data_IF_056423199227
#
_entry.id   IF_056423199227
#
_cell.length_a   1.000
_cell.length_b   1.000
_cell.length_c   1.000
_cell.angle_alpha   90.00
_cell.angle_beta   90.00
_cell.angle_gamma   90.00
#
_symmetry.space_group_name_H-M   'P 1'
#
loop_
_entity.id
_entity.type
_entity.pdbx_description
1 polymer ?
#
# COMPACT_ATOMS: atom_id res chain seq x y z
N UNK A 1 2.52 5.72 -31.08
CA UNK A 1 1.81 5.05 -30.30
C UNK A 1 0.59 4.45 -30.52
N UNK A 2 0.18 3.21 -30.63
CA UNK A 2 -0.88 2.61 -31.59
C UNK A 2 -2.39 2.83 -30.26
N UNK A 3 -3.36 3.35 -31.28
CA UNK A 3 -4.27 3.97 -30.76
C UNK A 3 -5.00 2.83 -29.74
N UNK A 4 -4.76 1.34 -30.53
CA UNK A 4 -5.14 0.35 -29.92
C UNK A 4 -4.81 0.33 -27.82
N UNK A 5 -3.32 0.45 -27.78
CA UNK A 5 -3.01 0.30 -26.68
C UNK A 5 -3.10 1.61 -25.58
N UNK A 6 -3.34 3.21 -26.10
CA UNK A 6 -3.71 3.89 -25.09
C UNK A 6 -5.08 3.57 -24.66
N UNK A 7 -6.00 3.01 -25.57
CA UNK A 7 -7.41 2.46 -25.18
C UNK A 7 -7.07 1.44 -24.57
N UNK A 8 -6.33 0.02 -24.32
CA UNK A 8 -6.43 -0.67 -23.19
C UNK A 8 -5.84 0.00 -22.01
N UNK A 9 -5.17 0.60 -21.82
CA UNK A 9 -4.09 1.18 -20.84
C UNK A 9 -5.42 2.69 -19.95
N UNK A 10 -6.19 3.30 -21.34
CA UNK A 10 -7.38 3.95 -20.20
C UNK A 10 -8.49 3.38 -20.02
N UNK A 11 -8.89 2.18 -20.75
CA UNK A 11 -10.01 1.47 -20.07
C UNK A 11 -9.12 0.19 -18.62
N UNK A 12 -8.00 -0.11 -18.34
CA UNK A 12 -7.94 -0.51 -17.83
C UNK A 12 -7.37 0.26 -16.30
N UNK A 13 -7.27 1.36 -16.36
CA UNK A 13 -7.09 2.53 -15.27
C UNK A 13 -8.35 2.64 -14.83
N UNK A 14 -9.76 3.25 -15.90
CA UNK A 14 -10.88 3.19 -15.30
C UNK A 14 -11.79 1.71 -14.45
N UNK A 15 -11.05 0.90 -15.30
CA UNK A 15 -12.13 -0.05 -14.10
C UNK A 15 -11.61 -0.39 -12.76
N UNK A 16 -10.02 -0.05 -12.60
CA UNK A 16 -9.69 0.20 -11.23
C UNK A 16 -9.71 0.60 -10.66
N UNK A 17 -10.14 2.07 -11.03
CA UNK A 17 -10.66 3.41 -10.32
C UNK A 17 -12.20 2.49 -9.90
N UNK A 18 -12.56 2.23 -11.01
CA UNK A 18 -14.78 1.74 -10.86
C UNK A 18 -14.39 0.11 -9.86
N UNK A 19 -13.41 -0.70 -9.47
CA UNK A 19 -13.53 -1.47 -8.58
C UNK A 19 -12.96 -0.86 -6.97
N UNK A 20 -12.07 0.01 -6.88
CA UNK A 20 -11.56 0.73 -5.67
C UNK A 20 -13.09 1.18 -5.31
N UNK A 21 -13.71 2.07 -6.14
CA UNK A 21 -14.93 2.67 -5.76
C UNK A 21 -15.59 2.11 -5.12
N UNK A 22 -16.09 0.70 -5.76
CA UNK A 22 -17.06 -0.29 -5.34
C UNK A 22 -16.59 -0.53 -4.11
N UNK A 23 -15.53 -1.07 -4.00
CA UNK A 23 -14.81 -1.63 -3.00
C UNK A 23 -14.61 -0.46 -1.65
N UNK A 24 -14.75 0.16 -1.57
CA UNK A 24 -14.77 1.68 -0.54
C UNK A 24 -13.16 1.53 -0.48
N UNK A 25 -12.55 1.82 -1.10
CA UNK A 25 -10.76 2.04 -1.31
C UNK A 25 -10.80 3.16 -0.54
N UNK A 26 -9.81 3.65 0.20
CA UNK A 26 -9.04 5.04 -0.08
C UNK A 26 -8.45 5.63 -1.23
N UNK A 27 -8.97 6.59 -1.55
CA UNK A 27 -8.74 7.45 -2.68
C UNK A 27 -8.76 6.58 -4.08
N UNK A 28 -10.10 6.56 -4.49
CA UNK A 28 -10.03 5.28 -6.05
C UNK A 28 -9.10 5.72 -7.33
N UNK A 29 -9.22 7.12 -7.14
CA UNK A 29 -8.35 7.65 -8.07
C UNK A 29 -6.67 7.43 -7.97
N UNK A 30 -6.55 7.30 -7.23
CA UNK A 30 -4.80 7.17 -6.13
C UNK A 30 -4.24 5.98 -6.99
N UNK A 31 -5.61 4.76 -7.28
CA UNK A 31 -5.00 3.56 -7.54
C UNK A 31 -4.90 3.10 -8.48
N UNK A 32 -6.38 4.46 -9.61
CA UNK A 32 -5.84 4.61 -10.92
C UNK A 32 -4.56 4.92 -11.18
N UNK A 33 -4.14 5.86 -10.78
CA UNK A 33 -3.20 6.88 -11.79
C UNK A 33 -1.50 5.81 -10.87
N UNK A 34 -1.93 4.94 -9.40
CA UNK A 34 -1.14 4.11 -9.77
C UNK A 34 -0.66 2.96 -10.68
N UNK A 35 -1.69 2.54 -11.47
CA UNK A 35 -1.99 1.21 -12.74
C UNK A 35 -1.31 1.92 -13.58
N UNK A 36 -1.94 3.63 -13.64
CA UNK A 36 -0.95 4.73 -14.92
C UNK A 36 0.33 4.27 -14.71
N UNK A 37 0.96 4.79 -13.69
CA UNK A 37 2.41 4.68 -13.75
C UNK A 37 3.22 3.36 -14.10
N UNK A 38 2.58 2.61 -13.63
CA UNK A 38 2.58 1.23 -13.74
C UNK A 38 3.42 0.79 -15.38
N UNK A 39 2.33 0.79 -15.82
CA UNK A 39 2.30 1.37 -17.30
C UNK A 39 3.03 2.04 -17.88
N UNK A 40 3.88 3.28 -17.42
CA UNK A 40 4.63 4.23 -17.98
C UNK A 40 6.35 3.24 -17.56
N UNK A 41 6.36 3.11 -16.66
CA UNK A 41 7.82 1.80 -16.49
C UNK A 41 7.91 0.86 -17.17
N UNK A 42 6.51 -0.35 -17.18
CA UNK A 42 6.52 -1.40 -18.21
C UNK A 42 6.39 -0.97 -19.59
N UNK A 43 5.76 -0.14 -20.16
CA UNK A 43 6.03 -0.11 -21.35
C UNK A 43 6.74 0.33 -22.43
N UNK A 44 8.09 1.33 -21.69
CA UNK A 44 8.97 1.88 -21.94
C UNK A 44 9.84 0.37 -22.27
N UNK A 45 10.06 -0.34 -21.13
CA UNK A 45 11.19 -1.71 -20.79
C UNK A 45 11.10 -2.60 -22.12
N UNK A 46 9.17 -2.71 -22.04
CA UNK A 46 9.01 -3.66 -23.36
C UNK A 46 9.28 -2.95 -24.52
N UNK A 47 9.23 -1.88 -24.77
CA UNK A 47 9.02 -1.57 -26.38
C UNK A 47 11.24 -1.71 -26.78
N UNK A 48 11.39 -1.36 -25.45
CA UNK A 48 13.15 -1.39 -26.09
C UNK A 48 13.71 -2.77 -26.21
N UNK A 49 12.92 -3.53 -25.12
CA UNK A 49 13.23 -4.98 -25.13
C UNK A 49 12.80 -5.59 -26.64
N UNK A 50 11.51 -5.34 -27.10
CA UNK A 50 10.47 -5.74 -28.24
C UNK A 50 11.54 -5.43 -29.63
N UNK A 51 12.13 -3.86 -29.59
CA UNK A 51 13.16 -3.26 -30.57
C UNK A 51 14.10 -4.12 -30.80
N UNK A 52 15.15 -4.48 -29.73
CA UNK A 52 16.36 -5.63 -29.41
C UNK A 52 16.10 -6.56 -30.24
N UNK A 53 14.60 -7.70 -29.93
CA UNK A 53 14.65 -8.80 -30.70
C UNK A 53 13.81 -8.58 -32.15
N UNK A 54 13.49 -7.57 -32.14
CA UNK A 54 13.25 -6.87 -33.80
C UNK A 54 13.99 -7.08 -34.75
N UNK A 55 14.85 -6.25 -34.20
CA UNK A 55 16.38 -5.81 -34.86
C UNK A 55 17.84 -7.10 -34.75
N UNK A 56 17.29 -7.79 -33.95
CA UNK A 56 18.08 -9.57 -33.67
C UNK A 56 17.49 -10.69 -35.07
N UNK A 57 15.86 -9.95 -35.33
CA UNK A 57 15.17 -11.21 -35.60
C UNK A 57 15.14 -10.55 -37.50
N UNK A 58 15.29 -9.10 -37.91
CA UNK A 58 15.32 -8.82 -39.24
C UNK A 58 17.03 -8.11 -39.34
N UNK A 59 17.88 -9.14 -38.78
CA UNK A 59 19.06 -9.39 -39.23
C UNK A 59 19.64 -9.05 -40.55
N UNK A 60 19.69 -8.27 -41.27
CA UNK A 60 20.82 -8.03 -42.49
C UNK A 60 21.36 -8.45 -42.27
N UNK A 61 21.72 -9.62 -43.12
CA UNK A 61 23.12 -10.80 -42.83
C UNK A 61 24.07 -9.93 -43.13
N UNK A 62 24.62 -8.66 -42.64
CA UNK A 62 25.85 -8.30 -43.09
C UNK A 62 26.77 -9.67 -43.09
N UNK A 63 27.30 -9.57 -44.25
CA UNK A 63 28.47 -10.54 -44.86
C UNK A 63 30.02 -10.04 -44.01
N UNK A 64 30.56 -10.93 -43.26
CA UNK A 64 32.08 -11.48 -43.14
C UNK A 64 32.00 -10.26 -41.70
N UNK A 65 32.55 -11.55 -40.43
CA UNK A 65 33.65 -10.93 -39.98
C UNK A 65 33.53 -12.35 -38.97
N UNK A 66 34.57 -13.18 -38.79
CA UNK A 66 35.01 -14.64 -37.78
C UNK A 66 35.85 -13.20 -36.82
N UNK A 67 34.98 -13.27 -35.56
CA UNK A 67 36.03 -12.92 -34.28
C UNK A 67 35.22 -12.95 -33.02
N UNK A 68 36.17 -13.86 -31.91
CA UNK A 68 36.09 -14.54 -30.81
C UNK A 68 35.80 -13.36 -30.05
N UNK A 69 34.29 -13.56 -29.48
CA UNK A 69 33.46 -12.54 -28.71
C UNK A 69 33.15 -13.56 -27.46
N UNK A 70 33.50 -13.89 -26.95
CA UNK A 70 33.14 -14.33 -25.29
C UNK A 70 31.57 -15.19 -25.10
N UNK A 71 31.71 -16.36 -24.87
CA UNK A 71 30.33 -16.82 -24.23
C UNK A 71 29.94 -16.37 -22.95
N UNK A 72 29.28 -15.31 -23.21
CA UNK A 72 28.38 -14.44 -22.63
C UNK A 72 27.15 -15.62 -22.47
N UNK A 73 27.41 -16.57 -21.29
CA UNK A 73 26.86 -17.31 -20.99
C UNK A 73 24.89 -16.69 -20.75
N UNK A 74 24.08 -16.45 -21.85
CA UNK A 74 23.20 -15.47 -21.36
C UNK A 74 22.22 -16.40 -20.70
N UNK A 75 22.40 -16.63 -19.17
CA UNK A 75 21.23 -17.08 -18.65
C UNK A 75 19.95 -16.33 -18.08
N UNK A 76 19.35 -16.34 -19.47
CA UNK A 76 18.25 -15.74 -19.84
C UNK A 76 17.58 -15.92 -18.34
N UNK A 77 16.96 -14.69 -17.57
CA UNK A 77 15.77 -15.39 -16.60
C UNK A 77 14.33 -14.96 -16.54
N UNK A 78 14.29 -16.35 -16.61
CA UNK A 78 13.09 -16.37 -17.27
C UNK A 78 12.18 -15.72 -16.72
N UNK A 79 10.69 -15.53 -17.32
CA UNK A 79 9.80 -14.04 -17.18
C UNK A 79 9.06 -14.02 -15.68
N UNK A 80 9.13 -15.45 -15.11
CA UNK A 80 8.40 -15.61 -13.90
C UNK A 80 9.10 -15.06 -12.97
N UNK A 81 10.78 -14.70 -13.13
CA UNK A 81 11.33 -14.05 -11.84
C UNK A 81 11.06 -12.63 -11.31
N UNK A 82 10.87 -12.19 -13.23
CA UNK A 82 10.27 -10.38 -12.60
C UNK A 82 8.76 -10.34 -12.32
N UNK A 83 7.90 -11.12 -12.87
CA UNK A 83 6.52 -11.30 -12.26
C UNK A 83 6.51 -11.54 -10.46
N UNK A 84 7.62 -12.57 -10.25
CA UNK A 84 7.85 -12.91 -8.24
C UNK A 84 8.36 -11.79 -7.74
N UNK A 85 9.43 -11.03 -8.23
CA UNK A 85 10.04 -9.48 -8.02
C UNK A 85 8.68 -8.80 -7.87
N UNK A 86 7.96 -8.26 -9.05
CA UNK A 86 7.25 -7.12 -8.77
C UNK A 86 5.91 -7.56 -7.71
N UNK A 87 5.40 -9.01 -7.22
CA UNK A 87 4.44 -9.49 -6.23
C UNK A 87 5.45 -9.11 -4.83
N UNK A 88 6.35 -9.71 -4.35
CA UNK A 88 6.79 -9.85 -3.68
C UNK A 88 7.49 -8.25 -3.10
N UNK A 89 7.21 -7.66 -4.28
CA UNK A 89 7.87 -5.92 -3.94
C UNK A 89 6.14 -5.55 -3.51
N UNK A 90 5.66 -5.61 -3.79
CA UNK A 90 4.09 -5.22 -3.41
C UNK A 90 3.27 -5.81 -2.62
N UNK A 91 3.35 -7.54 -1.85
CA UNK A 91 2.96 -7.82 -1.23
C UNK A 91 3.95 -7.11 0.13
N UNK A 92 5.26 -6.85 -0.36
CA UNK A 92 5.94 -6.24 1.36
C UNK A 92 5.71 -5.14 1.59
N UNK A 93 5.57 -4.35 0.16
CA UNK A 93 5.08 -2.74 0.96
C UNK A 93 3.41 -3.01 1.44
N UNK A 94 2.51 -3.76 1.20
CA UNK A 94 1.11 -3.68 1.69
C UNK A 94 1.67 -3.94 3.30
N UNK A 95 2.47 -5.43 3.43
CA UNK A 95 2.56 -5.63 4.66
C UNK A 95 3.40 -4.66 5.28
N UNK A 96 4.35 -4.13 4.61
CA UNK A 96 4.63 -2.88 5.28
C UNK A 96 3.67 -1.63 6.38
N UNK A 97 3.55 -1.42 5.62
CA UNK A 97 2.15 -0.76 5.48
C UNK A 97 0.91 -1.07 6.94
N UNK A 98 1.25 -2.41 6.69
CA UNK A 98 -0.48 -2.93 7.83
C UNK A 98 0.30 -3.54 8.76
N UNK A 99 1.87 -3.02 8.87
CA UNK A 99 2.77 -3.06 10.16
C UNK A 99 2.64 -2.06 10.73
N UNK A 100 2.51 -1.03 10.84
CA UNK A 100 2.24 0.47 10.51
C UNK A 100 1.41 0.48 12.41
N UNK A 101 0.82 -0.69 12.74
CA UNK A 101 -0.43 -0.81 13.60
C UNK A 101 -1.34 0.34 13.48
N UNK A 102 -2.60 -0.85 13.99
CA UNK A 102 -3.50 0.08 13.70
C UNK A 102 -4.10 0.47 15.22
N UNK A 103 -4.77 1.55 15.39
CA UNK A 103 -5.16 2.33 16.85
C UNK A 103 -5.56 1.31 17.86
N UNK A 104 -4.78 1.32 18.65
CA UNK A 104 -5.99 0.33 19.81
C UNK A 104 -7.03 0.57 20.04
N UNK A 105 -7.46 -0.56 20.74
CA UNK A 105 -8.98 -0.50 20.62
C UNK A 105 -9.26 0.45 22.39
N UNK A 106 -10.54 1.11 22.61
CA UNK A 106 -11.19 1.31 24.36
C UNK A 106 -10.75 0.73 24.99
N UNK A 107 -10.73 -0.68 24.71
CA UNK A 107 -10.85 -1.91 25.58
C UNK A 107 -9.60 -2.37 25.84
N UNK A 108 -8.96 -2.19 25.19
CA UNK A 108 -7.51 -2.95 24.82
C UNK A 108 -6.65 -2.67 26.42
N UNK A 109 -6.00 -2.92 26.52
CA UNK A 109 -4.61 -3.86 28.01
C UNK A 109 -3.84 -2.14 28.10
N UNK A 110 -3.27 -1.58 26.89
CA UNK A 110 -2.71 -0.72 26.41
C UNK A 110 -3.25 0.78 26.71
N UNK A 111 -4.89 0.65 26.45
CA UNK A 111 -5.47 1.75 26.99
C UNK A 111 -5.61 1.79 28.08
N UNK A 112 -5.89 0.76 28.85
CA UNK A 112 -6.24 0.30 30.55
C UNK A 112 -4.94 1.38 31.06
N UNK A 113 -4.10 0.84 30.70
CA UNK A 113 -2.68 1.06 31.51
C UNK A 113 -2.66 2.67 31.49
N UNK A 114 -2.69 3.03 30.21
CA UNK A 114 -2.44 4.51 29.84
C UNK A 114 -3.36 5.61 30.81
N UNK A 115 -4.58 4.58 30.73
CA UNK A 115 -5.75 5.38 31.59
C UNK A 115 -5.61 5.48 33.63
N UNK A 116 -5.18 4.64 33.92
CA UNK A 116 -4.86 4.16 35.04
C UNK A 116 -3.87 5.01 35.64
N UNK A 117 -2.74 5.56 34.70
CA UNK A 117 -1.83 6.44 35.28
C UNK A 117 -2.45 7.92 35.27
N UNK A 118 -3.57 8.22 34.84
CA UNK A 118 -4.24 9.67 34.41
C UNK A 118 -5.44 9.41 35.70
N UNK A 119 -5.51 8.51 35.66
CA UNK A 119 -6.81 8.68 36.94
C UNK A 119 -6.34 7.84 37.91
N UNK A 120 -5.62 8.19 39.05
CA UNK A 120 -5.22 8.24 40.13
C UNK A 120 -5.75 7.16 41.22
N UNK A 121 -6.58 5.93 41.21
CA UNK A 121 -7.02 4.91 42.07
C UNK A 121 -8.53 4.95 41.63
N UNK A 122 -9.10 6.10 40.96
CA UNK A 122 -10.81 5.30 40.71
C UNK A 122 -10.88 4.33 39.63
N UNK A 123 -12.34 3.52 40.07
CA UNK A 123 -12.75 2.65 39.82
C UNK A 123 -13.06 3.17 38.45
N UNK A 124 -12.24 2.23 37.43
CA UNK A 124 -12.73 2.44 36.02
C UNK A 124 -13.46 1.31 35.76
N UNK A 125 -14.29 1.27 34.90
CA UNK A 125 -15.61 0.38 34.03
C UNK A 125 -16.08 0.62 32.68
N UNK A 126 -16.10 -0.31 32.40
CA UNK A 126 -17.06 -0.56 30.95
C UNK A 126 -16.21 0.09 29.88
N UNK A 127 -15.15 0.40 29.77
CA UNK A 127 -14.85 1.62 28.38
C UNK A 127 -15.51 0.86 26.83
N UNK A 128 -16.10 1.29 26.36
CA UNK A 128 -16.57 1.19 25.50
C UNK A 128 -16.14 2.20 24.08
N UNK A 129 -16.24 1.54 22.87
CA UNK A 129 -16.01 2.43 21.46
C UNK A 129 -17.56 2.92 20.95
N UNK A 130 -17.79 4.27 20.66
CA UNK A 130 -19.10 4.39 20.46
C UNK A 130 -18.81 5.65 19.12
N UNK A 131 -17.46 5.91 18.42
CA UNK A 131 -17.49 6.06 16.97
C UNK A 131 -16.16 6.04 16.80
N UNK A 132 -15.68 6.11 15.19
CA UNK A 132 -14.52 6.11 15.18
C UNK A 132 -14.07 6.77 13.60
N UNK A 133 -13.51 7.95 13.78
CA UNK A 133 -13.35 9.07 12.70
C UNK A 133 -11.72 8.46 11.78
N UNK A 134 -12.37 7.99 10.59
CA UNK A 134 -11.39 7.06 9.84
C UNK A 134 -10.34 8.60 9.34
N UNK A 135 -10.32 9.52 9.31
CA UNK A 135 -10.19 10.57 8.43
C UNK A 135 -8.52 11.31 9.28
N UNK A 136 -8.98 11.10 10.84
CA UNK A 136 -8.03 11.27 11.89
C UNK A 136 -7.39 9.99 12.33
N UNK A 137 -8.08 9.06 12.21
CA UNK A 137 -7.98 7.89 13.15
C UNK A 137 -7.93 8.02 14.49
N UNK A 138 -9.18 8.86 14.90
CA UNK A 138 -9.65 9.12 16.26
C UNK A 138 -10.50 8.07 16.38
N UNK A 139 -10.36 7.53 17.72
CA UNK A 139 -11.21 6.41 18.52
C UNK A 139 -11.94 7.44 19.61
N UNK A 140 -13.41 7.57 19.45
CA UNK A 140 -14.04 8.39 20.51
C UNK A 140 -14.81 6.77 21.29
N UNK A 141 -14.93 7.06 22.35
CA UNK A 141 -14.82 6.08 23.76
C UNK A 141 -14.91 6.74 24.86
N UNK A 142 -16.76 6.07 25.63
CA UNK A 142 -16.58 6.61 26.97
C UNK A 142 -16.42 5.37 27.87
N UNK A 143 -16.18 5.59 29.02
CA UNK A 143 -16.17 4.58 30.52
C UNK A 143 -16.59 5.21 31.36
N UNK A 144 -16.84 4.79 32.73
CA UNK A 144 -17.59 4.73 33.58
C UNK A 144 -16.38 5.07 34.62
N UNK A 145 -16.17 6.00 35.32
CA UNK A 145 -14.92 7.07 36.43
C UNK A 145 -16.24 6.75 37.76
N UNK A 146 -16.21 5.97 38.62
CA UNK A 146 -16.89 5.91 39.99
C UNK A 146 -18.29 6.50 39.46
N UNK A 147 -18.77 5.08 38.70
CA UNK A 147 -20.12 5.86 38.26
C UNK A 147 -20.76 6.63 37.45
N UNK A 148 -19.82 7.44 36.81
CA UNK A 148 -19.93 8.80 36.44
C UNK A 148 -19.55 8.80 35.01
N UNK A 149 -20.14 8.87 33.49
CA UNK A 149 -19.68 8.57 32.14
C UNK A 149 -18.58 10.08 32.05
N UNK A 150 -17.84 9.38 32.13
CA UNK A 150 -16.77 10.07 31.10
C UNK A 150 -16.34 9.66 29.67
N UNK A 151 -16.28 10.91 28.71
CA UNK A 151 -15.62 10.58 27.64
C UNK A 151 -13.71 10.86 26.89
N UNK A 152 -13.46 10.21 26.09
CA UNK A 152 -12.43 10.50 26.39
C UNK A 152 -11.87 9.66 24.31
N UNK A 153 -10.43 10.30 24.32
CA UNK A 153 -10.79 10.18 22.63
C UNK A 153 -8.99 9.51 22.55
N UNK A 154 -8.50 8.10 21.76
CA UNK A 154 -7.31 7.52 21.84
C UNK A 154 -6.93 8.01 20.03
N UNK A 155 -5.51 8.72 19.72
CA UNK A 155 -5.51 9.10 18.53
C UNK A 155 -3.63 8.76 18.57
N UNK A 156 -3.29 8.60 17.20
CA UNK A 156 -1.71 8.25 17.41
C UNK A 156 -1.17 9.87 17.55
N UNK A 157 -0.29 9.81 18.73
CA UNK A 157 0.55 10.96 18.76
C UNK A 157 1.50 11.11 17.39
N UNK A 158 2.35 10.55 16.44
CA UNK A 158 2.54 11.21 15.82
C UNK A 158 2.57 10.22 14.35
N UNK A 159 2.66 11.11 13.21
CA UNK A 159 2.19 10.54 11.97
C UNK A 159 2.90 9.03 11.61
N UNK A 160 4.13 8.35 12.53
CA UNK A 160 5.18 7.48 12.53
C UNK A 160 4.38 6.00 13.18
N UNK A 161 2.85 6.57 13.52
CA UNK A 161 2.41 5.84 14.40
C UNK A 161 2.85 4.45 15.49
N UNK A 162 4.26 4.89 16.06
CA UNK A 162 4.81 4.68 16.98
C UNK A 162 3.97 4.49 18.58
N UNK A 163 3.57 5.94 18.81
CA UNK A 163 3.03 5.94 20.10
C UNK A 163 1.25 6.33 19.70
N UNK A 164 0.83 6.54 20.87
CA UNK A 164 -0.95 7.02 21.11
C UNK A 164 -0.92 7.71 21.97
N UNK A 165 -1.80 8.43 22.09
CA UNK A 165 -2.34 9.01 23.44
C UNK A 165 -4.11 9.27 23.44
N UNK A 166 -3.99 8.92 25.17
CA UNK A 166 -5.17 9.53 25.56
C UNK A 166 -5.60 10.70 26.26
N UNK A 167 -6.92 11.18 25.74
CA UNK A 167 -7.32 12.83 25.74
C UNK A 167 -8.73 12.49 26.76
N UNK A 168 -8.88 12.90 27.83
CA UNK A 168 -10.59 13.81 28.06
C UNK A 168 -11.30 14.39 27.62
N UNK A 169 -12.64 14.56 27.10
CA UNK A 169 -13.03 15.74 26.72
C UNK A 169 -13.19 16.32 28.12
#
# INVERSE_FOLDING_TARGET
>A
MNLAISIIVCFSALWVIYDASKNKLQSPVAWGLSILFLWFIALPVYLFKRKKMIVNATGFHESGVEDNAWHLNKRQTPAWVGYALVIAFSVGYYSWNLSKGELPLCESKEVAEVLSKIVDGDSISNPAQYSYEMFNEVRHCNLMINDTPRSFTVKWYSEDKDQFLVKFD
#
